data_IF_881574735301
#
_entry.id   IF_881574735301
#
_cell.length_a   1.000
_cell.length_b   1.000
_cell.length_c   1.000
_cell.angle_alpha   90.00
_cell.angle_beta   90.00
_cell.angle_gamma   90.00
#
_symmetry.space_group_name_H-M   'P 1'
#
loop_
_entity.id
_entity.type
_entity.pdbx_description
1 polymer ?
#
# COMPACT_ATOMS: atom_id res chain seq x y z
N UNK A 1 -21.19 9.27 0.83
CA UNK A 1 -19.74 8.77 1.49
C UNK A 1 -18.87 7.92 1.13
N UNK A 2 -17.55 8.63 -0.03
CA UNK A 2 -16.78 7.89 -0.89
C UNK A 2 -15.95 6.71 0.33
N UNK A 3 -15.48 5.91 -0.60
CA UNK A 3 -14.02 4.61 0.48
C UNK A 3 -13.05 5.80 0.95
N UNK A 4 -12.51 6.20 1.67
CA UNK A 4 -11.21 6.66 1.94
C UNK A 4 -10.27 5.90 1.36
N UNK A 5 -9.47 7.01 1.51
CA UNK A 5 -8.25 6.38 1.06
C UNK A 5 -6.89 6.80 1.78
N UNK A 6 -6.18 5.93 2.22
CA UNK A 6 -4.56 5.56 2.77
C UNK A 6 -3.35 5.72 2.13
N UNK A 7 -3.00 6.74 2.69
CA UNK A 7 -1.27 6.77 2.12
C UNK A 7 -0.64 6.11 3.39
N UNK A 8 0.06 5.15 3.54
CA UNK A 8 1.15 4.52 3.71
C UNK A 8 2.49 4.51 3.48
N UNK A 9 3.44 5.53 4.27
CA UNK A 9 5.12 5.45 4.08
C UNK A 9 5.79 4.72 4.81
N UNK A 10 6.61 4.12 4.32
CA UNK A 10 7.62 3.01 4.84
C UNK A 10 6.62 2.38 4.62
N UNK A 11 6.07 1.53 3.58
CA UNK A 11 5.05 0.26 3.23
C UNK A 11 5.41 -0.58 3.00
N UNK A 12 6.63 -1.12 2.83
CA UNK A 12 7.23 -2.25 1.85
C UNK A 12 7.82 -3.24 2.72
N UNK A 13 7.67 -2.90 4.20
CA UNK A 13 8.17 -4.15 5.04
C UNK A 13 7.91 -3.71 6.11
N UNK A 14 7.84 -4.57 7.04
CA UNK A 14 7.22 -4.32 8.43
C UNK A 14 6.16 -3.95 8.71
N UNK A 15 5.77 -2.99 9.90
CA UNK A 15 4.37 -2.33 10.54
C UNK A 15 3.48 -1.87 9.29
N UNK A 16 4.80 -0.88 8.13
CA UNK A 16 3.63 -0.28 7.06
C UNK A 16 3.13 -1.09 6.00
N UNK A 17 3.93 -2.59 5.95
CA UNK A 17 3.25 -3.27 5.40
C UNK A 17 2.16 -4.12 5.82
N UNK A 18 2.15 -4.54 7.01
CA UNK A 18 1.42 -5.13 7.93
C UNK A 18 0.04 -4.56 8.23
N UNK A 19 0.25 -2.71 7.77
CA UNK A 19 -0.80 -2.09 8.64
C UNK A 19 -1.80 -1.33 6.52
N UNK A 20 -0.38 -1.84 5.38
CA UNK A 20 -1.00 -1.87 4.33
C UNK A 20 -2.44 -3.08 3.96
N UNK A 21 -1.86 -4.26 4.26
CA UNK A 21 -2.64 -5.53 4.17
C UNK A 21 -3.96 -5.22 5.33
N UNK A 22 -3.73 -4.85 6.46
CA UNK A 22 -4.68 -4.57 6.97
C UNK A 22 -6.42 -3.69 6.92
N UNK A 23 -5.72 -2.20 6.32
CA UNK A 23 -6.46 -1.21 5.74
C UNK A 23 -7.08 -2.09 4.56
N UNK A 24 -6.61 -2.90 3.78
CA UNK A 24 -6.98 -3.71 2.47
C UNK A 24 -8.64 -4.45 2.50
N UNK A 25 -8.14 -5.52 3.93
CA UNK A 25 -9.22 -6.23 4.37
C UNK A 25 -10.15 -5.40 5.02
N UNK A 26 -9.95 -4.44 5.23
CA UNK A 26 -11.57 -3.47 5.44
C UNK A 26 -12.28 -2.80 4.46
N UNK A 27 -11.42 -2.88 2.72
CA UNK A 27 -11.88 -2.30 1.66
C UNK A 27 -11.41 -1.23 1.88
N UNK A 28 -10.48 -0.52 2.31
CA UNK A 28 -10.02 1.08 1.60
C UNK A 28 -9.39 0.72 0.48
N UNK A 29 -9.04 2.34 -0.01
CA UNK A 29 -7.93 2.32 -1.14
C UNK A 29 -7.01 2.43 -0.88
N UNK A 30 -6.28 1.98 -1.19
CA UNK A 30 -4.75 2.32 -0.78
C UNK A 30 -3.32 2.87 -1.09
N UNK A 31 -2.33 3.73 -1.13
CA UNK A 31 -1.45 4.31 -1.64
C UNK A 31 -0.09 3.91 -1.00
N UNK A 32 0.67 2.67 -1.00
CA UNK A 32 1.90 2.29 -0.74
C UNK A 32 3.01 3.18 -1.55
N UNK A 33 3.73 3.95 -0.14
CA UNK A 33 4.86 4.43 -0.64
C UNK A 33 6.10 3.94 0.30
N UNK A 34 7.29 4.09 -1.12
CA UNK A 34 8.91 3.50 -0.75
C UNK A 34 10.11 3.78 -1.53
N UNK A 35 11.19 3.47 -1.21
CA UNK A 35 12.22 3.31 -2.21
C UNK A 35 12.52 2.42 -3.34
N UNK A 36 11.99 1.11 -2.56
CA UNK A 36 12.20 -0.15 -3.64
C UNK A 36 11.53 -0.24 -4.61
N UNK A 37 11.62 0.14 -6.12
CA UNK A 37 10.75 -0.35 -6.71
C UNK A 37 9.82 -1.82 -6.54
N UNK A 38 11.08 -2.46 -7.03
CA UNK A 38 10.45 -4.03 -7.02
C UNK A 38 9.96 -4.37 -5.49
N UNK A 39 10.27 -4.47 -4.41
CA UNK A 39 9.22 -4.47 -3.13
C UNK A 39 7.85 -3.77 -3.09
N UNK A 40 7.62 -2.29 -4.05
CA UNK A 40 6.72 -1.46 -4.32
C UNK A 40 5.79 -2.58 -4.90
N UNK A 41 6.13 -2.81 -5.97
CA UNK A 41 5.33 -3.54 -7.05
C UNK A 41 4.80 -4.87 -6.48
N UNK A 42 5.88 -5.47 -6.32
CA UNK A 42 5.10 -6.71 -5.36
C UNK A 42 4.41 -6.85 -4.40
N UNK A 43 4.19 -5.53 -3.08
CA UNK A 43 3.22 -5.31 -2.52
C UNK A 43 2.17 -4.82 -3.32
N UNK A 44 2.01 -3.77 -4.28
CA UNK A 44 0.90 -3.83 -4.84
C UNK A 44 -0.18 -4.64 -5.55
N UNK A 45 0.95 -5.57 -6.34
CA UNK A 45 -0.02 -7.11 -6.54
C UNK A 45 -0.31 -7.60 -5.97
N UNK A 46 0.07 -7.92 -4.45
CA UNK A 46 -0.74 -8.88 -3.29
C UNK A 46 -1.55 -7.80 -3.01
N UNK A 47 -1.99 -6.63 -2.49
CA UNK A 47 -3.10 -5.80 -2.17
C UNK A 47 -3.80 -5.82 -3.32
N UNK A 48 -3.71 -6.25 -4.56
CA UNK A 48 -4.86 -6.07 -5.98
C UNK A 48 -5.35 -7.32 -6.11
N UNK A 49 -4.10 -8.64 -5.64
CA UNK A 49 -5.02 -10.08 -5.65
C UNK A 49 -6.09 -10.11 -4.63
N UNK A 50 -6.08 -9.34 -3.41
CA UNK A 50 -6.78 -9.50 -2.31
C UNK A 50 -7.85 -8.18 -3.01
N UNK A 51 -8.26 -7.67 -3.89
CA UNK A 51 -9.31 -6.96 -4.56
C UNK A 51 -9.35 -5.36 -3.98
N UNK A 52 -8.10 -5.01 -3.64
CA UNK A 52 -7.45 -3.77 -3.07
C UNK A 52 -7.66 -2.75 -4.70
N UNK A 53 -7.99 -1.42 -4.25
CA UNK A 53 -7.71 -0.61 -5.14
C UNK A 53 -6.25 0.33 -4.44
N UNK A 54 -5.51 -0.40 -5.42
CA UNK A 54 -4.23 0.56 -4.89
C UNK A 54 -3.03 1.01 -5.90
N UNK A 55 -1.99 1.45 -5.62
CA UNK A 55 -2.07 2.23 -6.29
C UNK A 55 0.03 2.51 -5.28
N UNK A 56 1.29 1.99 -6.13
CA UNK A 56 2.74 2.28 -5.21
C UNK A 56 3.04 3.55 -6.17
N UNK A 57 3.96 4.15 -5.23
CA UNK A 57 4.12 5.31 -5.08
C UNK A 57 5.87 5.42 -4.78
N UNK A 58 6.76 5.21 -5.85
CA UNK A 58 8.23 5.30 -5.68
C UNK A 58 8.35 6.98 -5.02
N UNK A 59 8.83 7.06 -3.54
CA UNK A 59 9.01 7.96 -2.95
C UNK A 59 10.31 7.93 -1.81
N UNK A 60 11.42 9.06 -1.28
CA UNK A 60 11.98 8.86 -0.67
C UNK A 60 11.39 10.08 0.19
N UNK A 61 11.19 10.08 1.39
CA UNK A 61 10.17 10.90 2.32
C UNK A 61 10.79 12.30 3.60
N UNK A 62 12.33 11.95 3.41
CA UNK A 62 13.58 12.98 3.65
C UNK A 62 13.08 14.21 3.12
#
# INVERSE_FOLDING_TARGET
MGTPVVLITGALTGIGRAAALAFAREGNRIVVAGRHETAGQELAAELRALGTDVEFLRADVR
#
